data_IF_640320955878
#
_entry.id   IF_640320955878
#
_cell.length_a   1.000
_cell.length_b   1.000
_cell.length_c   1.000
_cell.angle_alpha   90.00
_cell.angle_beta   90.00
_cell.angle_gamma   90.00
#
_symmetry.space_group_name_H-M   'P 1'
#
loop_
_entity.id
_entity.type
_entity.pdbx_description
1 polymer ?
#
# COMPACT_ATOMS: atom_id res chain seq x y z
N UNK A 1 -30.32 20.02 10.15
CA UNK A 1 -30.22 20.44 9.71
C UNK A 1 -31.86 20.94 8.93
N UNK A 2 -31.78 22.33 9.67
CA UNK A 2 -33.14 23.53 9.40
C UNK A 2 -32.30 24.70 8.38
N UNK A 3 -32.23 25.08 6.89
CA UNK A 3 -32.17 26.47 6.60
C UNK A 3 -32.52 27.54 6.79
N UNK A 4 -32.39 28.20 7.06
CA UNK A 4 -32.68 29.48 7.32
C UNK A 4 -32.67 30.33 5.97
N UNK A 5 -33.45 30.61 5.24
CA UNK A 5 -33.51 31.27 4.30
C UNK A 5 -32.83 31.34 3.13
N UNK A 6 -33.80 31.34 1.75
CA UNK A 6 -33.18 31.21 0.77
C UNK A 6 -32.01 32.14 0.37
N UNK A 7 -31.05 32.19 -0.21
CA UNK A 7 -30.43 33.02 -0.95
C UNK A 7 -29.46 33.98 -0.05
N UNK A 8 -29.07 33.93 1.37
CA UNK A 8 -28.49 34.61 2.32
C UNK A 8 -27.30 33.64 2.60
N UNK A 9 -26.38 33.70 2.49
CA UNK A 9 -25.25 33.05 3.30
C UNK A 9 -24.70 33.20 4.54
N UNK A 10 -24.62 31.91 5.91
CA UNK A 10 -25.16 32.34 6.74
C UNK A 10 -23.69 33.67 7.59
N UNK A 11 -24.18 34.38 8.26
CA UNK A 11 -23.52 34.99 8.73
C UNK A 11 -21.86 34.43 9.30
N UNK A 12 -20.73 34.90 8.27
CA UNK A 12 -19.60 34.45 9.05
C UNK A 12 -19.20 35.36 10.66
N UNK A 13 -18.35 33.68 11.62
CA UNK A 13 -18.27 34.95 12.82
C UNK A 13 -17.63 35.88 12.79
N UNK A 14 -17.62 36.97 13.84
CA UNK A 14 -16.92 38.10 13.08
C UNK A 14 -15.55 37.64 14.25
N UNK A 15 -14.93 36.56 14.12
CA UNK A 15 -13.97 36.29 15.21
C UNK A 15 -12.68 36.55 13.97
N UNK A 16 -11.36 37.41 14.96
CA UNK A 16 -10.25 37.41 14.02
C UNK A 16 -9.62 35.70 13.56
N UNK A 17 -9.75 35.39 12.68
CA UNK A 17 -9.10 34.23 12.36
C UNK A 17 -7.47 34.49 11.73
N UNK A 18 -6.45 33.77 12.38
CA UNK A 18 -5.47 33.85 11.82
C UNK A 18 -5.13 32.77 10.48
N UNK A 19 -4.71 33.64 9.25
CA UNK A 19 -4.83 33.34 8.35
C UNK A 19 -3.33 32.77 7.74
N UNK A 20 -3.06 31.44 7.32
CA UNK A 20 -1.52 30.89 7.28
C UNK A 20 -1.73 30.32 5.71
N UNK A 21 -0.70 30.87 4.62
CA UNK A 21 -0.91 30.02 3.75
C UNK A 21 0.74 28.67 3.41
N UNK A 22 0.23 28.47 2.77
CA UNK A 22 1.58 27.07 2.71
C UNK A 22 1.33 26.77 1.00
N UNK A 23 2.63 26.99 0.71
CA UNK A 23 2.93 26.07 -0.88
C UNK A 23 3.22 24.67 -0.70
N UNK A 24 2.40 23.57 -1.63
CA UNK A 24 1.96 22.47 -2.14
C UNK A 24 2.69 22.13 -3.45
N UNK A 25 3.22 21.22 -3.64
CA UNK A 25 2.97 20.44 -5.07
C UNK A 25 1.34 20.02 -5.33
N UNK A 26 1.23 19.88 -6.70
CA UNK A 26 -0.26 19.55 -6.85
C UNK A 26 -0.57 18.22 -6.28
N UNK A 27 0.18 17.28 -6.45
CA UNK A 27 -0.23 16.00 -6.29
C UNK A 27 -0.49 15.84 -4.49
N UNK A 28 0.48 16.93 -3.31
CA UNK A 28 0.54 16.27 -2.01
C UNK A 28 -1.16 17.18 -1.76
N UNK A 29 -1.29 18.62 -2.91
CA UNK A 29 -2.89 19.18 -2.99
C UNK A 29 -3.82 18.44 -2.82
N UNK A 30 -3.68 17.57 -3.72
CA UNK A 30 -4.94 16.54 -4.53
C UNK A 30 -4.70 15.77 -2.95
N UNK A 31 -3.39 14.74 -2.90
CA UNK A 31 -3.78 13.83 -1.37
C UNK A 31 -4.05 13.93 -0.39
N UNK A 32 -3.85 15.48 0.27
CA UNK A 32 -4.73 16.37 1.18
C UNK A 32 -6.09 16.37 0.90
N UNK A 33 -6.37 16.78 0.23
CA UNK A 33 -8.44 16.85 -0.67
C UNK A 33 -8.90 15.14 -0.14
N UNK A 34 -8.27 14.68 -0.41
CA UNK A 34 -8.69 12.59 -0.38
C UNK A 34 -9.07 12.49 0.54
N UNK A 35 -7.81 12.83 1.42
CA UNK A 35 -7.63 12.29 3.06
C UNK A 35 -8.54 13.18 4.09
N UNK A 36 -8.84 14.89 3.96
CA UNK A 36 -9.73 15.59 4.59
C UNK A 36 -10.96 15.30 4.29
N UNK A 37 -11.46 14.68 2.83
CA UNK A 37 -12.74 13.87 2.73
C UNK A 37 -13.23 12.70 3.42
N UNK A 38 -11.94 11.57 3.05
CA UNK A 38 -12.29 10.24 3.95
C UNK A 38 -12.71 10.84 5.07
N UNK A 39 -12.28 11.76 6.21
CA UNK A 39 -12.46 12.28 7.88
C UNK A 39 -13.58 13.29 7.67
N UNK A 40 -14.45 13.61 7.06
CA UNK A 40 -15.81 14.33 6.44
C UNK A 40 -15.19 16.14 7.11
N UNK A 41 -13.71 16.28 7.24
CA UNK A 41 -13.32 17.44 7.43
C UNK A 41 -12.94 18.30 6.51
N UNK A 42 -13.33 19.48 6.19
CA UNK A 42 -12.38 20.77 5.21
C UNK A 42 -10.74 20.09 5.04
N UNK A 43 -10.36 20.39 4.13
CA UNK A 43 -8.99 20.52 4.03
C UNK A 43 -8.02 21.83 5.47
N UNK A 44 -8.61 22.75 5.46
CA UNK A 44 -8.51 23.48 6.59
C UNK A 44 -8.25 23.03 7.42
N UNK A 45 -9.28 22.69 8.22
CA UNK A 45 -9.57 21.56 9.24
C UNK A 45 -8.62 20.50 9.61
N UNK A 46 -8.87 19.77 8.84
CA UNK A 46 -7.57 19.13 8.71
C UNK A 46 -6.52 19.05 8.72
N UNK A 47 -5.84 20.13 8.02
CA UNK A 47 -4.32 20.58 8.34
C UNK A 47 -4.41 21.82 9.98
N UNK A 48 -5.21 22.39 10.50
CA UNK A 48 -5.32 22.72 12.18
C UNK A 48 -5.00 21.26 12.68
N UNK A 49 -5.60 20.27 12.65
CA UNK A 49 -5.75 18.73 13.02
C UNK A 49 -4.36 18.71 13.19
N UNK A 50 -3.67 18.44 11.95
CA UNK A 50 -2.42 17.71 11.84
C UNK A 50 -1.38 18.97 12.84
N UNK A 51 -1.32 19.98 12.56
CA UNK A 51 -0.60 21.41 13.18
C UNK A 51 -0.40 20.93 14.94
N UNK A 52 -2.06 20.56 15.33
CA UNK A 52 -2.39 20.56 16.92
C UNK A 52 -1.68 19.07 17.62
N UNK A 53 -1.93 17.78 16.33
CA UNK A 53 -1.41 16.95 16.70
C UNK A 53 0.40 17.16 16.80
N UNK A 54 0.69 17.46 15.83
CA UNK A 54 2.04 17.66 15.93
C UNK A 54 2.84 18.60 16.38
N UNK A 55 3.25 18.98 17.69
CA UNK A 55 3.80 19.49 18.89
C UNK A 55 5.15 19.85 18.53
N UNK A 56 5.59 19.28 17.45
CA UNK A 56 7.30 19.82 16.91
C UNK A 56 7.09 20.08 15.29
N UNK A 57 7.04 21.46 14.97
CA UNK A 57 7.48 21.61 13.77
C UNK A 57 8.98 21.83 13.03
N UNK A 58 9.54 21.40 12.15
CA UNK A 58 10.56 21.71 11.19
C UNK A 58 11.86 22.12 11.19
N UNK A 59 12.99 21.57 10.75
CA UNK A 59 14.32 20.72 10.74
C UNK A 59 15.10 22.38 10.51
N UNK A 60 14.32 23.60 10.29
CA UNK A 60 15.08 25.06 9.60
C UNK A 60 14.89 26.19 10.37
N UNK A 61 14.57 26.39 11.32
CA UNK A 61 14.49 27.61 12.80
C UNK A 61 15.72 27.45 12.68
N UNK A 62 16.44 28.59 12.60
CA UNK A 62 17.89 29.12 12.66
C UNK A 62 17.44 30.41 12.82
N UNK A 63 17.44 30.29 14.78
CA UNK A 63 18.00 31.65 15.21
C UNK A 63 16.79 33.57 15.52
N UNK A 64 16.15 33.43 16.28
CA UNK A 64 16.45 34.92 17.30
C UNK A 64 15.78 34.96 18.68
N UNK A 65 16.37 35.00 19.37
CA UNK A 65 15.73 35.75 20.40
C UNK A 65 14.38 35.35 21.18
N UNK A 66 13.77 35.16 22.13
CA UNK A 66 13.18 35.72 22.87
C UNK A 66 13.31 34.67 24.32
N UNK A 67 13.82 35.45 25.60
CA UNK A 67 14.45 35.31 26.57
C UNK A 67 12.94 34.98 27.46
N UNK A 68 12.55 34.47 28.21
CA UNK A 68 11.72 34.68 29.51
C UNK A 68 11.76 32.87 30.00
N UNK A 69 12.77 32.75 31.29
CA UNK A 69 12.27 32.42 32.29
C UNK A 69 11.61 30.78 32.57
N UNK A 70 12.13 29.45 33.14
CA UNK A 70 12.13 29.17 34.05
C UNK A 70 10.54 28.13 33.71
N UNK A 71 10.82 26.45 33.36
CA UNK A 71 11.25 25.46 34.07
C UNK A 71 11.56 23.89 33.00
N UNK A 72 11.79 23.60 34.18
CA UNK A 72 12.84 22.24 34.36
C UNK A 72 13.10 21.51 33.21
N UNK A 73 14.72 21.63 33.28
CA UNK A 73 15.37 20.40 32.52
C UNK A 73 14.65 18.79 32.36
N UNK A 74 14.28 18.50 31.19
CA UNK A 74 14.18 17.38 30.47
C UNK A 74 15.36 17.52 29.35
N UNK A 75 16.42 17.41 29.31
CA UNK A 75 17.55 17.25 28.11
C UNK A 75 16.90 15.63 27.97
N UNK A 76 15.91 15.60 27.40
CA UNK A 76 16.14 14.31 26.59
C UNK A 76 17.16 14.33 25.19
N UNK A 77 18.70 13.84 25.11
CA UNK A 77 19.47 13.81 24.20
C UNK A 77 18.70 13.80 22.59
N UNK A 78 18.86 15.13 22.50
CA UNK A 78 18.13 14.80 20.46
C UNK A 78 18.47 13.63 20.07
N UNK A 79 17.79 12.81 19.35
CA UNK A 79 18.33 11.71 18.90
C UNK A 79 19.10 11.87 17.74
N UNK A 80 21.04 11.44 17.94
CA UNK A 80 22.15 12.02 17.63
C UNK A 80 21.86 11.63 15.81
N UNK A 81 22.04 12.05 14.92
CA UNK A 81 22.29 11.67 13.71
C UNK A 81 22.81 10.57 13.15
N UNK A 82 23.94 9.84 14.03
CA UNK A 82 23.73 8.31 14.16
C UNK A 82 22.82 7.20 14.27
N UNK A 83 21.97 7.87 15.31
CA UNK A 83 20.50 7.29 15.66
C UNK A 83 19.34 6.61 13.92
N UNK A 84 19.25 7.84 13.48
CA UNK A 84 18.74 7.68 12.35
C UNK A 84 19.71 6.90 11.36
N UNK A 85 20.86 6.81 11.41
CA UNK A 85 21.52 6.52 10.23
C UNK A 85 21.33 4.85 10.53
N UNK A 86 21.05 4.34 12.03
CA UNK A 86 20.96 2.93 12.28
C UNK A 86 19.27 2.44 11.99
N UNK A 87 18.69 3.03 12.26
CA UNK A 87 17.10 2.75 12.17
C UNK A 87 16.84 2.84 10.44
N UNK A 88 17.27 3.93 10.00
CA UNK A 88 17.45 3.29 8.09
C UNK A 88 18.07 2.40 7.57
N UNK A 89 19.19 1.71 7.95
CA UNK A 89 19.60 0.65 8.15
C UNK A 89 18.80 -0.70 8.23
N UNK A 90 18.55 -0.43 9.42
CA UNK A 90 17.13 -1.81 10.12
C UNK A 90 15.94 -1.53 9.08
N UNK A 91 15.84 -0.50 9.09
CA UNK A 91 14.55 -0.71 7.77
C UNK A 91 14.82 -1.38 6.33
N UNK A 92 16.05 -0.95 6.17
CA UNK A 92 16.50 -1.35 4.80
C UNK A 92 16.70 -3.02 5.06
N UNK A 93 17.28 -3.89 5.89
CA UNK A 93 17.49 -4.82 6.51
C UNK A 93 15.79 -5.53 6.33
N UNK A 94 14.75 -4.96 6.97
CA UNK A 94 13.58 -5.26 6.87
C UNK A 94 12.40 -5.60 5.75
N UNK A 95 13.07 -4.41 4.79
CA UNK A 95 12.43 -4.48 3.68
C UNK A 95 13.05 -5.57 2.72
N UNK A 96 14.30 -5.72 2.63
CA UNK A 96 15.13 -7.12 1.91
C UNK A 96 14.55 -8.40 2.42
N UNK A 97 14.50 -8.02 4.14
CA UNK A 97 13.51 -9.25 4.14
C UNK A 97 12.25 -9.92 4.35
N UNK A 98 11.26 -8.97 4.24
CA UNK A 98 10.32 -9.07 3.65
C UNK A 98 10.30 -9.01 1.76
N UNK A 99 10.87 -8.70 0.95
CA UNK A 99 11.05 -8.87 -0.28
C UNK A 99 11.38 -10.45 -0.73
N UNK A 100 12.16 -10.89 0.75
CA UNK A 100 12.53 -12.96 0.50
C UNK A 100 11.08 -13.36 0.24
N UNK A 101 11.00 -12.82 1.90
CA UNK A 101 9.73 -13.59 2.19
C UNK A 101 8.55 -13.75 1.09
N UNK A 102 8.19 -12.57 0.51
CA UNK A 102 7.39 -12.17 -0.81
C UNK A 102 7.13 -13.15 -1.63
N UNK A 103 8.79 -13.26 -1.99
CA UNK A 103 9.36 -14.31 -3.30
C UNK A 103 8.84 -15.75 -2.81
N UNK A 104 9.24 -16.35 -1.80
CA UNK A 104 9.17 -17.81 -1.36
C UNK A 104 7.75 -18.05 -1.19
N UNK A 105 6.48 -17.12 -0.57
CA UNK A 105 5.44 -16.66 -0.42
C UNK A 105 4.38 -17.09 -1.82
N UNK A 106 5.32 -16.04 -2.71
CA UNK A 106 4.79 -16.85 -4.35
C UNK A 106 5.34 -17.83 -4.76
N UNK A 107 5.93 -18.11 -4.71
CA UNK A 107 6.79 -19.72 -4.93
C UNK A 107 5.42 -20.52 -4.36
N UNK A 108 5.37 -20.72 -3.15
CA UNK A 108 4.78 -21.84 -2.56
C UNK A 108 2.99 -21.80 -3.04
N UNK A 109 3.06 -20.37 -3.05
CA UNK A 109 1.38 -19.87 -3.51
C UNK A 109 1.02 -20.35 -5.45
N UNK A 110 2.02 -20.43 -5.92
CA UNK A 110 1.99 -21.00 -7.21
C UNK A 110 1.93 -22.16 -7.33
N UNK A 111 2.36 -23.40 -6.15
CA UNK A 111 2.72 -24.12 -6.79
C UNK A 111 1.43 -25.23 -6.04
N UNK A 112 0.75 -24.61 -4.70
CA UNK A 112 -0.53 -24.68 -4.26
C UNK A 112 -1.48 -24.74 -5.71
N UNK A 113 -1.57 -23.08 -5.86
CA UNK A 113 -2.09 -23.35 -7.66
C UNK A 113 -2.63 -24.07 -8.61
N UNK A 114 -1.22 -25.10 -8.76
CA UNK A 114 -1.15 -25.92 -9.94
C UNK A 114 -1.61 -27.25 -8.80
N UNK A 115 -1.29 -27.16 -7.94
CA UNK A 115 -2.40 -28.61 -6.59
C UNK A 115 -3.88 -28.90 -6.60
N UNK A 116 -4.10 -27.42 -6.17
CA UNK A 116 -5.47 -27.72 -5.45
C UNK A 116 -6.53 -27.23 -6.35
N UNK A 117 -5.66 -26.03 -7.36
CA UNK A 117 -6.55 -25.45 -8.05
C UNK A 117 -7.16 -25.91 -9.86
N UNK A 118 -6.19 -26.13 -10.49
CA UNK A 118 -6.05 -26.60 -11.50
C UNK A 118 -6.24 -27.96 -11.72
N UNK A 119 -7.65 -28.05 -12.65
CA UNK A 119 -8.11 -29.14 -13.12
C UNK A 119 -7.56 -29.86 -14.37
N UNK A 120 -6.60 -30.43 -14.03
CA UNK A 120 -6.02 -31.37 -15.35
C UNK A 120 -6.55 -31.94 -16.19
N UNK A 121 -7.25 -32.66 -15.70
CA UNK A 121 -8.42 -33.96 -16.30
C UNK A 121 -9.53 -33.12 -17.11
N UNK A 122 -9.58 -32.36 -16.26
CA UNK A 122 -10.45 -31.54 -17.10
C UNK A 122 -10.19 -30.78 -18.74
N UNK A 123 -9.02 -30.13 -18.59
CA UNK A 123 -8.43 -29.58 -19.36
C UNK A 123 -7.76 -30.61 -20.19
N UNK A 124 -7.49 -31.71 -19.68
CA UNK A 124 -7.18 -32.93 -21.00
C UNK A 124 -8.56 -33.37 -21.48
N UNK A 125 -9.64 -33.52 -21.00
CA UNK A 125 -10.81 -34.06 -21.86
C UNK A 125 -11.16 -32.84 -22.88
N UNK A 126 -11.19 -31.67 -22.32
CA UNK A 126 -11.48 -30.72 -23.28
C UNK A 126 -10.77 -30.82 -24.69
N UNK A 127 -9.52 -30.42 -24.32
CA UNK A 127 -8.39 -30.59 -25.33
C UNK A 127 -9.08 -31.74 -26.40
N UNK A 128 -8.68 -32.91 -25.89
CA UNK A 128 -9.76 -34.00 -26.86
C UNK A 128 -10.56 -34.10 -27.61
N UNK A 129 -11.74 -33.40 -26.54
CA UNK A 129 -12.85 -32.90 -27.32
C UNK A 129 -12.75 -32.00 -28.91
N UNK A 130 -11.77 -30.73 -28.52
CA UNK A 130 -11.85 -29.88 -29.36
C UNK A 130 -11.38 -30.68 -30.47
N UNK A 131 -10.27 -31.64 -30.41
CA UNK A 131 -9.18 -32.00 -31.42
C UNK A 131 -10.27 -32.92 -32.93
N UNK A 132 -11.55 -33.29 -31.89
CA UNK A 132 -12.55 -33.81 -32.78
C UNK A 132 -12.70 -35.16 -33.70
N UNK A 133 -11.14 -35.91 -32.84
CA UNK A 133 -10.41 -36.83 -33.65
C UNK A 133 -11.20 -38.26 -33.13
N UNK A 134 -11.51 -39.53 -33.51
CA UNK A 134 -12.18 -40.72 -32.92
C UNK A 134 -11.21 -41.05 -32.16
N UNK A 135 -11.91 -41.64 -30.77
CA UNK A 135 -11.12 -42.29 -30.17
C UNK A 135 -10.24 -43.88 -30.81
N UNK A 136 -10.53 -44.36 -31.65
CA UNK A 136 -9.72 -45.24 -32.31
C UNK A 136 -8.65 -45.11 -33.73
N UNK A 137 -8.32 -43.57 -33.71
CA UNK A 137 -7.89 -42.92 -34.52
C UNK A 137 -6.01 -43.09 -34.03
N UNK A 138 -5.60 -42.90 -34.71
CA UNK A 138 -3.67 -42.71 -34.18
C UNK A 138 -3.40 -41.22 -33.83
N UNK A 139 -4.20 -40.60 -34.17
CA UNK A 139 -3.61 -39.20 -33.94
C UNK A 139 -4.35 -39.16 -32.54
N UNK A 140 -5.71 -39.43 -32.12
CA UNK A 140 -6.50 -39.25 -30.55
C UNK A 140 -5.19 -39.74 -30.07
N UNK A 141 -4.92 -41.18 -30.02
CA UNK A 141 -4.34 -41.73 -29.24
C UNK A 141 -2.46 -40.93 -29.01
N UNK A 142 -2.53 -40.95 -30.10
CA UNK A 142 -1.06 -40.04 -30.00
C UNK A 142 -1.30 -38.56 -28.94
N UNK A 143 -2.07 -37.98 -29.16
CA UNK A 143 -2.36 -36.81 -28.60
C UNK A 143 -2.81 -37.32 -26.76
N UNK A 144 -3.84 -38.11 -26.88
CA UNK A 144 -4.40 -38.76 -25.22
C UNK A 144 -2.28 -38.87 -24.91
N UNK A 145 -2.02 -39.76 -25.28
CA UNK A 145 -0.58 -40.10 -24.93
C UNK A 145 0.37 -39.00 -24.19
N UNK A 146 0.50 -37.86 -25.23
CA UNK A 146 0.98 -36.65 -25.35
C UNK A 146 0.76 -35.66 -23.95
N UNK A 147 -0.68 -35.39 -23.95
CA UNK A 147 -1.38 -34.85 -22.90
C UNK A 147 -0.76 -35.41 -21.51
N UNK A 148 -1.08 -37.15 -21.21
CA UNK A 148 -0.84 -37.39 -20.46
C UNK A 148 0.56 -37.37 -19.59
N UNK A 149 1.72 -37.52 -20.92
CA UNK A 149 2.90 -37.33 -20.44
C UNK A 149 2.70 -36.08 -20.06
N UNK A 150 2.50 -35.11 -20.71
CA UNK A 150 2.63 -33.23 -20.34
C UNK A 150 2.24 -33.15 -18.81
N UNK A 151 1.26 -33.51 -18.40
CA UNK A 151 0.42 -33.14 -17.09
C UNK A 151 1.55 -34.19 -16.24
N UNK A 152 1.86 -35.21 -16.37
CA UNK A 152 2.81 -35.97 -15.42
C UNK A 152 4.16 -35.05 -15.11
N UNK A 153 4.48 -34.80 -16.40
CA UNK A 153 5.64 -33.41 -15.81
C UNK A 153 5.78 -32.48 -15.22
N UNK A 154 4.51 -32.38 -15.34
CA UNK A 154 4.04 -30.57 -14.87
C UNK A 154 3.97 -31.24 -13.46
N UNK A 155 3.30 -32.68 -12.51
CA UNK A 155 3.12 -32.80 -11.77
C UNK A 155 4.30 -32.58 -10.85
N UNK A 156 5.46 -33.38 -11.54
CA UNK A 156 6.52 -33.93 -11.23
C UNK A 156 7.57 -32.71 -10.84
N UNK A 157 7.44 -31.59 -12.13
CA UNK A 157 7.99 -30.37 -11.69
C UNK A 157 7.55 -29.48 -10.61
N UNK A 158 6.42 -29.85 -10.24
CA UNK A 158 5.77 -28.86 -8.57
C UNK A 158 6.21 -30.41 -7.63
N UNK A 159 6.16 -31.11 -7.51
CA UNK A 159 6.99 -31.94 -6.48
C UNK A 159 7.99 -31.47 -6.33
N UNK A 160 9.08 -30.83 -7.20
CA UNK A 160 10.43 -31.52 -7.03
C UNK A 160 11.25 -29.85 -6.04
N UNK A 161 9.91 -29.06 -6.07
CA UNK A 161 10.44 -27.78 -5.71
C UNK A 161 9.86 -27.62 -3.71
#
# INVERSE_FOLDING_TARGET
>A
MKRDIQGKFAIKSSDYREVRSLRLTDDTWKALGIASECLGLTRADYLEEIVRSNVNPCITRKNSNISTSDSQDFFEPLPSITRYDQEMERLIAQVQNLQKENLELKERSAINFVHDVVDFEAIHDRILFELKLGRQASAYKAAQKALNRFIQEIKHLVDSF
#
